data_IF_551260752049
#
_entry.id   IF_551260752049
#
_cell.length_a   1.000
_cell.length_b   1.000
_cell.length_c   1.000
_cell.angle_alpha   90.00
_cell.angle_beta   90.00
_cell.angle_gamma   90.00
#
_symmetry.space_group_name_H-M   'P 1'
#
loop_
_entity.id
_entity.type
_entity.pdbx_description
1 polymer ?
#
# COMPACT_ATOMS: atom_id res chain seq x y z
N UNK A 1 18.21 3.22 -11.17
CA UNK A 1 18.72 2.21 -12.88
C UNK A 1 18.49 0.30 -11.95
N UNK A 2 18.30 -0.25 -13.20
CA UNK A 2 17.63 -1.68 -13.25
C UNK A 2 17.62 -2.39 -12.09
N UNK A 3 18.68 -2.43 -11.46
CA UNK A 3 18.69 -3.19 -9.74
C UNK A 3 18.59 -1.84 -8.70
N UNK A 4 19.17 -0.89 -8.89
CA UNK A 4 18.49 0.10 -7.60
C UNK A 4 17.24 0.34 -7.37
N UNK A 5 16.33 0.39 -8.65
CA UNK A 5 15.26 0.39 -8.24
C UNK A 5 14.05 -0.67 -7.56
N UNK A 6 14.52 -1.86 -8.23
CA UNK A 6 13.90 -3.18 -7.54
C UNK A 6 14.09 -2.96 -5.59
N UNK A 7 15.38 -2.67 -5.13
CA UNK A 7 16.22 -2.48 -3.82
C UNK A 7 15.13 -1.23 -3.14
N UNK A 8 15.21 -0.30 -3.37
CA UNK A 8 14.36 0.85 -3.53
C UNK A 8 13.28 0.87 -3.17
N UNK A 9 12.59 0.34 -3.82
CA UNK A 9 11.03 -0.06 -3.92
C UNK A 9 10.44 -0.86 -3.05
N UNK A 10 11.15 -2.21 -2.42
CA UNK A 10 11.22 -3.37 -1.15
C UNK A 10 11.28 -2.21 0.07
N UNK A 11 12.26 -1.55 0.35
CA UNK A 11 12.35 -0.69 1.72
C UNK A 11 11.12 0.44 1.41
N UNK A 12 10.77 1.11 0.25
CA UNK A 12 9.21 1.56 0.65
C UNK A 12 8.48 1.15 0.51
N UNK A 13 8.33 -0.13 0.33
CA UNK A 13 6.82 -0.80 0.58
C UNK A 13 6.92 -1.29 2.00
N UNK A 14 8.09 -1.71 2.71
CA UNK A 14 8.35 -2.04 3.55
C UNK A 14 7.30 -0.68 4.86
N UNK A 15 8.41 0.36 4.34
CA UNK A 15 8.00 1.67 5.16
C UNK A 15 6.15 1.80 4.97
N UNK A 16 5.65 1.80 4.16
CA UNK A 16 4.24 2.24 3.82
C UNK A 16 3.54 0.73 4.65
N UNK A 17 3.74 -0.55 4.73
CA UNK A 17 3.10 -0.80 5.58
C UNK A 17 3.23 -0.93 7.27
N UNK A 18 4.29 -0.18 7.86
CA UNK A 18 4.59 0.03 8.95
C UNK A 18 3.96 1.48 9.02
N UNK A 19 3.74 2.50 8.16
CA UNK A 19 3.10 3.83 8.14
C UNK A 19 1.26 3.28 8.56
N UNK A 20 1.13 2.27 7.93
CA UNK A 20 -0.27 1.72 7.90
C UNK A 20 -0.96 1.39 8.72
N UNK A 21 0.07 0.17 9.67
CA UNK A 21 -0.36 -0.29 10.88
C UNK A 21 -0.40 0.86 11.57
N UNK A 22 0.30 1.59 11.87
CA UNK A 22 0.69 2.73 12.79
C UNK A 22 -0.49 3.85 12.70
N UNK A 23 -0.52 3.87 11.57
CA UNK A 23 -1.99 5.03 11.50
C UNK A 23 -3.41 4.09 11.96
N UNK A 24 -3.65 2.61 11.66
CA UNK A 24 -4.34 2.04 11.86
C UNK A 24 -4.55 1.77 13.27
N UNK A 25 -3.65 1.66 14.06
CA UNK A 25 -3.16 1.00 15.64
C UNK A 25 -3.66 2.74 16.41
N UNK A 26 -2.86 3.78 15.75
CA UNK A 26 -3.17 5.03 16.50
C UNK A 26 -4.34 5.89 16.23
N UNK A 27 -5.43 5.57 15.16
CA UNK A 27 -6.83 6.11 15.19
C UNK A 27 -7.89 5.11 15.15
N UNK A 28 -7.33 3.94 15.56
CA UNK A 28 -8.22 2.95 15.87
C UNK A 28 -9.85 2.87 14.89
N UNK A 29 -9.77 3.36 13.51
CA UNK A 29 -10.34 3.97 12.62
C UNK A 29 -10.16 2.86 11.49
N UNK A 30 -9.69 1.52 11.12
CA UNK A 30 -9.66 0.75 10.59
C UNK A 30 -10.61 0.60 9.06
N UNK A 31 -11.61 1.03 9.21
CA UNK A 31 -12.46 1.06 7.93
C UNK A 31 -12.78 2.16 7.53
N UNK A 32 -12.48 3.42 8.30
CA UNK A 32 -12.26 4.80 7.55
C UNK A 32 -10.96 5.08 7.02
N UNK A 33 -10.02 4.56 7.34
CA UNK A 33 -8.51 4.12 6.96
C UNK A 33 -8.95 3.95 5.07
N UNK A 34 -9.17 2.36 5.26
CA UNK A 34 -9.53 1.75 4.21
C UNK A 34 -10.54 2.40 2.91
N UNK A 35 -11.63 3.28 3.65
CA UNK A 35 -12.13 4.01 2.60
C UNK A 35 -11.59 5.50 1.90
N UNK A 36 -10.48 5.94 3.08
CA UNK A 36 -9.61 6.51 2.26
C UNK A 36 -8.39 6.36 1.42
N UNK A 37 -7.93 5.55 1.66
CA UNK A 37 -7.57 4.84 0.62
C UNK A 37 -7.81 4.32 -0.84
N UNK A 38 -9.07 3.96 -0.85
CA UNK A 38 -10.02 3.64 -1.89
C UNK A 38 -10.43 4.77 -2.45
N UNK A 39 -10.97 6.07 -2.16
CA UNK A 39 -10.95 7.38 -2.29
C UNK A 39 -9.58 7.97 -2.93
N UNK A 40 -8.91 8.19 -2.05
CA UNK A 40 -7.77 8.71 -2.90
C UNK A 40 -7.28 7.86 -4.23
N UNK A 41 -7.29 6.62 -4.28
CA UNK A 41 -6.87 5.78 -5.50
C UNK A 41 -8.00 6.04 -6.70
N UNK A 42 -9.21 6.50 -6.06
CA UNK A 42 -10.49 6.67 -7.37
C UNK A 42 -9.95 8.21 -8.09
N UNK A 43 -9.98 9.16 -6.88
CA UNK A 43 -9.18 10.35 -7.01
C UNK A 43 -8.37 10.88 -8.11
N UNK A 44 -7.04 9.68 -7.76
CA UNK A 44 -5.41 10.00 -8.80
C UNK A 44 -6.10 8.66 -9.79
N UNK A 45 -7.08 8.38 -10.11
CA UNK A 45 -6.64 7.20 -11.28
C UNK A 45 -6.21 6.09 -11.13
N UNK A 46 -5.79 6.06 -9.50
CA UNK A 46 -4.71 4.57 -9.71
C UNK A 46 -5.30 3.12 -9.99
N UNK A 47 -4.44 2.36 -10.62
CA UNK A 47 -4.59 0.51 -10.83
C UNK A 47 -4.84 0.21 -9.73
N UNK A 48 -5.85 -0.11 -9.40
CA UNK A 48 -6.50 -1.18 -7.95
C UNK A 48 -5.57 -2.75 -7.92
N UNK A 49 -5.54 -3.02 -9.53
CA UNK A 49 -5.17 -4.68 -9.66
C UNK A 49 -4.19 -4.43 -10.63
N UNK A 50 -3.09 -4.00 -10.52
CA UNK A 50 -1.79 -3.59 -11.41
C UNK A 50 -1.36 -5.06 -11.77
N UNK A 51 -0.91 -5.37 -12.57
CA UNK A 51 0.07 -6.80 -13.37
C UNK A 51 1.65 -7.07 -11.92
N UNK A 52 1.16 -8.49 -11.54
CA UNK A 52 2.06 -8.69 -10.52
C UNK A 52 3.65 -8.41 -10.37
N UNK A 53 3.86 -8.08 -11.70
CA UNK A 53 5.38 -7.85 -12.10
C UNK A 53 5.64 -6.23 -11.92
N UNK A 54 4.27 -5.92 -13.09
CA UNK A 54 4.60 -4.26 -12.89
C UNK A 54 4.79 -3.73 -11.67
N UNK A 55 4.05 -4.16 -10.26
CA UNK A 55 3.59 -3.17 -9.40
C UNK A 55 5.00 -4.15 -8.92
N UNK A 56 5.65 -5.12 -8.72
CA UNK A 56 6.69 -5.49 -8.39
C UNK A 56 8.17 -4.44 -8.52
N UNK A 57 8.16 -4.33 -9.81
CA UNK A 57 9.37 -3.59 -10.18
C UNK A 57 9.15 -1.97 -10.51
N UNK A 58 8.18 -1.40 -10.53
CA UNK A 58 7.94 0.02 -11.50
C UNK A 58 7.56 0.49 -9.90
N UNK A 59 6.48 -0.23 -9.01
CA UNK A 59 5.82 0.41 -8.28
C UNK A 59 6.67 0.95 -6.91
N UNK A 60 6.77 1.85 -6.34
CA UNK A 60 7.36 2.15 -4.96
C UNK A 60 7.01 1.69 -3.89
N UNK A 61 5.39 1.61 -4.26
CA UNK A 61 4.09 1.27 -2.96
C UNK A 61 3.65 0.56 -3.47
N UNK A 62 2.47 -0.38 -2.29
CA UNK A 62 2.08 -1.51 -2.64
C UNK A 62 0.51 -0.76 -3.30
N UNK A 63 0.11 -1.95 -4.14
CA UNK A 63 -1.11 -1.43 -4.96
C UNK A 63 -2.25 -1.63 -3.71
N UNK A 64 -3.45 -0.58 -3.68
CA UNK A 64 -4.40 -0.70 -2.96
C UNK A 64 -5.06 -2.03 -2.32
N UNK A 65 -5.19 -2.76 -3.00
CA UNK A 65 -5.77 -4.63 -2.99
C UNK A 65 -4.48 -4.84 -1.86
N UNK A 66 -3.58 -4.84 -2.20
CA UNK A 66 -2.26 -5.13 -1.01
C UNK A 66 -2.37 -4.52 0.00
N UNK A 67 -2.03 -3.66 0.57
CA UNK A 67 -2.62 -2.48 1.27
C UNK A 67 -3.98 -2.75 2.31
N UNK A 68 -5.07 -3.14 1.96
CA UNK A 68 -6.36 -2.91 2.06
C UNK A 68 -6.09 -4.77 3.09
N UNK A 69 -5.63 -5.57 2.17
CA UNK A 69 -5.46 -7.27 2.02
C UNK A 69 -4.34 -7.11 3.64
N UNK A 70 -3.20 -6.23 3.84
CA UNK A 70 -2.32 -6.26 4.84
C UNK A 70 -3.04 -5.77 6.08
N UNK A 71 -3.94 -4.71 5.90
CA UNK A 71 -4.62 -3.86 6.93
C UNK A 71 -5.84 -4.81 7.28
N UNK A 72 -6.48 -5.46 6.76
CA UNK A 72 -7.28 -6.68 7.27
C UNK A 72 -6.37 -7.50 7.86
N UNK A 73 -5.41 -7.99 7.57
CA UNK A 73 -4.91 -9.30 8.26
C UNK A 73 -4.09 -8.84 9.48
N UNK A 74 -4.26 -7.51 10.13
CA UNK A 74 -3.67 -6.73 11.08
C UNK A 74 -4.80 -7.68 12.14
N UNK A 75 -3.96 -8.04 13.46
CA UNK A 75 -4.89 -8.43 14.84
C UNK A 75 -4.98 -6.98 15.32
N UNK A 76 -6.08 -6.09 15.84
CA UNK A 76 -5.47 -4.39 16.56
C UNK A 76 -6.92 -4.94 17.22
#
# INVERSE_FOLDING_TARGET
GIIQTPLTNILSRKYEHEADEYAVKTTKKKDVFIKTLDKLTEQNLGDKEPHPFVEWFFYSHPSIKRRVAFINSLNL
#
